data_IF_985547320041
#
_entry.id   IF_985547320041
#
_cell.length_a   1.000
_cell.length_b   1.000
_cell.length_c   1.000
_cell.angle_alpha   90.00
_cell.angle_beta   90.00
_cell.angle_gamma   90.00
#
_symmetry.space_group_name_H-M   'P 1'
#
loop_
_entity.id
_entity.type
_entity.pdbx_description
1 polymer ?
#
# COMPACT_ATOMS: atom_id res chain seq x y z
N UNK A 1 -13.07 6.34 4.52
CA UNK A 1 -12.82 7.53 5.30
C UNK A 1 -13.16 6.80 6.66
N UNK A 2 -12.07 6.61 7.67
CA UNK A 2 -12.32 6.24 8.90
C UNK A 2 -12.85 6.72 9.72
N UNK A 3 -13.98 6.42 10.34
CA UNK A 3 -15.51 7.01 11.50
C UNK A 3 -14.21 7.61 12.79
N UNK A 4 -14.85 8.84 13.65
CA UNK A 4 -13.84 9.13 15.04
C UNK A 4 -13.74 7.90 15.86
N UNK A 5 -14.43 7.07 16.09
CA UNK A 5 -14.38 5.91 16.66
C UNK A 5 -13.40 4.80 16.33
N UNK A 6 -13.09 4.63 14.83
CA UNK A 6 -12.19 3.87 13.88
C UNK A 6 -10.66 4.89 14.01
N UNK A 7 -10.36 5.87 14.17
CA UNK A 7 -9.66 7.19 14.47
C UNK A 7 -8.79 6.89 15.77
N UNK A 8 -10.27 6.67 16.86
CA UNK A 8 -9.37 6.35 18.14
C UNK A 8 -8.66 4.71 18.36
N UNK A 9 -9.88 4.08 17.73
CA UNK A 9 -9.15 2.56 17.82
C UNK A 9 -7.73 2.10 16.64
N UNK A 10 -7.31 3.07 15.95
CA UNK A 10 -5.97 2.83 15.22
C UNK A 10 -5.53 4.08 15.96
N UNK A 11 -5.47 5.19 16.68
CA UNK A 11 -4.39 5.53 18.06
C UNK A 11 -3.78 4.77 18.80
N UNK A 12 -5.40 3.92 19.35
CA UNK A 12 -4.56 2.86 20.76
C UNK A 12 -3.71 1.93 19.99
N UNK A 13 -4.40 1.37 18.97
CA UNK A 13 -3.49 0.32 18.16
C UNK A 13 -2.45 0.58 17.51
N UNK A 14 -2.14 1.54 17.68
CA UNK A 14 -0.57 2.14 17.16
C UNK A 14 0.31 2.29 18.39
N UNK A 15 -0.67 2.87 19.46
CA UNK A 15 0.62 3.22 20.71
C UNK A 15 0.72 1.84 20.97
N UNK A 16 0.02 0.57 21.42
CA UNK A 16 0.02 -0.90 22.24
C UNK A 16 0.96 -1.44 20.92
N UNK A 17 1.38 -1.43 19.76
CA UNK A 17 2.01 -1.74 18.59
C UNK A 17 3.36 -1.33 19.18
N UNK A 18 3.33 -0.04 19.15
CA UNK A 18 5.12 0.56 19.08
C UNK A 18 5.35 0.87 20.58
N UNK A 19 4.81 0.21 21.76
CA UNK A 19 5.17 0.23 22.71
C UNK A 19 5.98 -1.47 23.52
N UNK A 20 5.23 -2.37 22.10
CA UNK A 20 6.09 -3.95 22.01
C UNK A 20 7.45 -3.89 21.62
N UNK A 21 8.24 -3.82 22.25
CA UNK A 21 9.71 -4.11 22.18
C UNK A 21 10.37 -5.41 21.48
N UNK A 22 9.65 -6.13 20.92
CA UNK A 22 9.41 -6.97 19.40
C UNK A 22 9.19 -5.94 18.58
N UNK A 23 8.14 -4.83 18.18
CA UNK A 23 8.57 -4.47 16.83
C UNK A 23 9.32 -3.13 16.88
N UNK A 24 9.87 -3.04 15.82
CA UNK A 24 10.73 -2.26 15.52
C UNK A 24 9.88 -1.18 14.64
N UNK A 25 9.16 -1.71 14.30
CA UNK A 25 8.61 -0.63 13.36
C UNK A 25 6.80 -1.52 12.76
N UNK A 26 6.22 -0.14 12.35
CA UNK A 26 4.77 -0.78 11.80
C UNK A 26 4.68 -1.04 10.69
N UNK A 27 4.96 -2.61 9.58
CA UNK A 27 5.27 -2.87 8.52
C UNK A 27 4.63 -3.79 8.42
N UNK A 28 4.30 -4.29 7.08
CA UNK A 28 3.71 -5.78 6.41
C UNK A 28 2.30 -5.85 7.47
N UNK A 29 2.76 -7.67 8.10
CA UNK A 29 1.55 -7.84 8.76
C UNK A 29 1.09 -7.70 9.96
N UNK A 30 2.32 -6.45 10.91
CA UNK A 30 1.66 -5.92 11.81
C UNK A 30 0.70 -4.44 11.76
N UNK A 31 0.89 -4.15 9.97
CA UNK A 31 -0.39 -3.08 9.51
C UNK A 31 -1.77 -3.59 9.47
N UNK A 32 -1.76 -4.64 8.56
CA UNK A 32 -2.79 -5.69 8.86
C UNK A 32 -3.48 -6.33 9.75
N UNK A 33 -2.95 -6.42 11.09
CA UNK A 33 -3.55 -6.62 11.96
C UNK A 33 -4.51 -5.54 12.54
N UNK A 34 -3.62 -4.55 13.03
CA UNK A 34 -4.16 -3.34 13.18
C UNK A 34 -5.19 -2.68 12.15
N UNK A 35 -5.11 -2.57 11.16
CA UNK A 35 -6.31 -2.29 9.97
C UNK A 35 -7.51 -3.21 10.45
N UNK A 36 -7.25 -4.60 10.77
CA UNK A 36 -8.34 -5.09 11.19
C UNK A 36 -8.67 -5.42 12.42
N UNK A 37 -8.30 -5.26 13.33
CA UNK A 37 -8.70 -4.64 14.73
C UNK A 37 -9.54 -2.77 14.59
N UNK A 38 -8.81 -2.27 13.41
CA UNK A 38 -9.55 -0.61 13.59
C UNK A 38 -10.64 -0.86 12.49
N UNK A 39 -11.04 -1.83 11.63
CA UNK A 39 -12.41 -1.64 11.09
C UNK A 39 -12.85 -2.83 11.69
N UNK A 40 -12.73 -3.69 12.67
CA UNK A 40 -13.64 -4.47 13.59
C UNK A 40 -13.49 -5.87 12.39
N UNK A 41 -12.60 -6.41 11.53
CA UNK A 41 -13.27 -7.34 10.76
C UNK A 41 -11.78 -8.30 11.62
N UNK A 42 -12.50 -9.70 10.66
CA UNK A 42 -11.89 -10.75 11.32
C UNK A 42 -10.33 -11.00 10.62
N UNK A 43 -9.30 -11.32 11.95
CA UNK A 43 -8.37 -11.36 11.07
C UNK A 43 -7.35 -13.08 10.90
N UNK A 44 -7.05 -13.53 9.29
CA UNK A 44 -7.09 -14.56 9.56
C UNK A 44 -5.55 -15.12 10.00
N UNK A 45 -5.34 -16.17 10.84
CA UNK A 45 -4.09 -16.70 11.28
C UNK A 45 -3.04 -17.03 9.77
N UNK A 46 -2.04 -16.51 9.66
CA UNK A 46 -0.85 -16.04 8.42
C UNK A 46 -0.56 -17.14 8.89
N UNK A 47 -0.55 -18.38 9.41
CA UNK A 47 0.17 -19.42 9.04
C UNK A 47 -0.44 -20.87 8.39
N UNK A 48 -2.53 -20.83 8.13
CA UNK A 48 -3.39 -20.91 8.04
C UNK A 48 -3.00 -21.44 6.33
N UNK A 49 -1.75 -21.05 5.65
CA UNK A 49 -2.03 -20.98 4.24
C UNK A 49 -2.77 -20.17 3.57
N UNK A 50 -1.82 -19.27 3.51
CA UNK A 50 -2.42 -17.58 2.86
C UNK A 50 -2.17 -17.30 1.31
N UNK A 51 -3.23 -17.34 0.45
CA UNK A 51 -2.87 -16.94 -1.19
C UNK A 51 -2.66 -15.50 -1.16
N UNK A 52 -1.22 -14.56 -1.37
CA UNK A 52 -1.45 -13.22 -1.35
C UNK A 52 -2.27 -12.84 -2.48
N UNK A 53 -3.53 -12.08 -2.13
CA UNK A 53 -4.27 -11.31 -2.75
C UNK A 53 -4.21 -9.77 -3.04
N UNK A 54 -4.91 -8.82 -3.70
CA UNK A 54 -4.22 -7.61 -3.98
C UNK A 54 -5.16 -7.05 -2.24
N UNK A 55 -6.12 -7.44 -1.63
CA UNK A 55 -6.72 -6.87 -0.63
C UNK A 55 -5.93 -7.49 0.60
N UNK A 56 -5.70 -6.66 1.18
CA UNK A 56 -5.60 -7.47 2.72
C UNK A 56 -6.25 -7.51 3.42
N UNK A 57 -7.13 -6.56 3.50
CA UNK A 57 -8.32 -6.32 4.90
C UNK A 57 -9.91 -6.35 3.75
N UNK A 58 -10.59 -7.33 4.11
CA UNK A 58 -11.89 -7.11 3.28
C UNK A 58 -13.22 -7.20 4.54
N UNK A 59 -13.98 -6.37 4.12
CA UNK A 59 -15.17 -6.70 5.03
C UNK A 59 -16.15 -7.07 4.15
N UNK A 60 -16.46 -8.23 4.50
CA UNK A 60 -17.91 -9.07 3.34
C UNK A 60 -19.15 -8.22 3.53
N UNK A 61 -19.58 -7.47 4.81
CA UNK A 61 -20.90 -6.66 5.14
C UNK A 61 -20.93 -5.94 4.14
N UNK A 62 -20.37 -4.94 4.00
CA UNK A 62 -20.17 -4.01 3.14
C UNK A 62 -19.55 -4.06 1.75
N UNK A 63 -18.78 -5.29 1.40
CA UNK A 63 -18.16 -5.62 0.01
C UNK A 63 -16.83 -4.72 -0.31
N UNK A 64 -16.34 -3.84 0.66
CA UNK A 64 -15.11 -3.55 0.80
C UNK A 64 -14.05 -4.06 0.82
N UNK A 65 -12.57 -3.61 0.36
CA UNK A 65 -11.56 -4.63 0.14
C UNK A 65 -10.53 -2.77 0.07
N UNK A 66 -9.30 -3.43 1.01
CA UNK A 66 -8.07 -2.94 1.22
C UNK A 66 -7.07 -3.13 0.62
N UNK A 67 -6.32 -2.57 -0.30
CA UNK A 67 -4.44 -3.19 0.05
C UNK A 67 -3.58 -2.07 0.40
N UNK A 68 -3.66 -2.46 1.82
CA UNK A 68 -2.65 -1.72 2.64
C UNK A 68 -1.13 -1.70 2.41
N UNK A 69 -0.50 -0.76 2.63
CA UNK A 69 0.90 -0.36 2.67
C UNK A 69 0.86 0.91 3.89
N UNK A 70 2.42 0.24 4.22
CA UNK A 70 3.08 1.32 5.02
C UNK A 70 4.24 2.02 4.40
N UNK A 71 4.02 3.14 4.59
CA UNK A 71 5.59 3.72 4.28
C UNK A 71 6.25 4.73 4.84
N UNK A 72 7.31 4.78 4.99
CA UNK A 72 8.27 5.60 5.83
C UNK A 72 8.21 7.55 4.97
N UNK A 73 8.22 8.38 5.75
CA UNK A 73 8.19 9.27 4.82
C UNK A 73 9.19 10.84 4.76
N UNK A 74 10.04 11.16 4.62
CA UNK A 74 10.35 12.33 5.46
C UNK A 74 9.40 13.43 5.81
N UNK A 75 8.44 13.62 5.15
CA UNK A 75 7.63 15.23 5.57
C UNK A 75 6.20 14.05 5.29
N UNK A 76 5.14 14.24 6.37
CA UNK A 76 3.88 13.78 6.68
C UNK A 76 2.59 15.22 6.17
N UNK A 77 3.24 16.25 6.09
CA UNK A 77 2.53 17.49 5.27
C UNK A 77 1.77 17.63 4.56
N UNK A 78 0.47 17.98 4.22
CA UNK A 78 -0.32 18.02 3.22
C UNK A 78 0.57 18.41 2.30
N UNK A 79 -0.15 17.94 1.05
CA UNK A 79 0.79 18.20 -0.28
C UNK A 79 2.08 17.53 -0.80
N UNK A 80 2.87 16.72 0.38
CA UNK A 80 3.75 15.96 -0.20
C UNK A 80 3.14 14.95 -0.84
N UNK A 81 4.09 14.58 -1.51
CA UNK A 81 3.57 13.60 -2.65
C UNK A 81 5.00 12.57 -2.34
N UNK A 82 4.23 11.18 -2.64
CA UNK A 82 4.79 9.88 -2.23
C UNK A 82 5.08 8.99 -3.42
N UNK A 83 5.89 8.11 -3.37
CA UNK A 83 5.48 6.88 -4.63
C UNK A 83 5.61 5.52 -3.60
N UNK A 84 4.61 4.60 -4.09
CA UNK A 84 4.49 2.99 -3.11
C UNK A 84 4.74 2.15 -4.45
N UNK A 85 5.03 0.68 -3.87
CA UNK A 85 4.63 0.11 -4.88
C UNK A 85 3.51 -0.32 -4.60
N UNK A 86 2.97 -0.37 -6.34
CA UNK A 86 1.10 -1.22 -6.24
C UNK A 86 1.70 -2.91 -6.94
N UNK A 87 2.43 -3.38 -7.26
CA UNK A 87 3.19 -4.37 -8.25
C UNK A 87 4.09 -4.54 -8.59
N UNK A 88 4.07 -5.56 -9.20
CA UNK A 88 5.34 -6.40 -9.72
C UNK A 88 4.61 -6.85 -11.22
N UNK A 89 5.43 -5.63 -12.01
CA UNK A 89 4.38 -5.38 -13.11
C UNK A 89 5.64 -5.94 -14.66
N UNK A 90 5.61 -7.13 -14.68
CA UNK A 90 6.50 -7.82 -15.85
C UNK A 90 5.73 -8.50 -16.93
N UNK A 91 5.73 -7.13 -17.44
CA UNK A 91 5.38 -7.01 -18.88
C UNK A 91 5.81 -7.82 -20.24
N UNK A 92 7.33 -7.42 -19.97
CA UNK A 92 7.81 -7.60 -21.52
C UNK A 92 8.06 -9.47 -21.69
N UNK A 93 8.59 -10.33 -19.73
CA UNK A 93 8.44 -11.84 -19.93
C UNK A 93 6.92 -12.51 -20.40
N UNK A 94 5.57 -11.57 -20.07
CA UNK A 94 4.38 -11.85 -19.88
C UNK A 94 3.93 -11.07 -21.32
N UNK A 95 4.58 -10.30 -22.24
CA UNK A 95 3.72 -9.78 -23.38
C UNK A 95 2.88 -10.94 -23.85
N UNK A 96 3.44 -11.72 -24.35
CA UNK A 96 1.98 -12.88 -25.50
C UNK A 96 1.13 -13.08 -24.69
N UNK A 97 1.20 -13.40 -23.04
CA UNK A 97 0.36 -13.74 -22.50
C UNK A 97 -0.90 -12.16 -22.24
N UNK A 98 -0.22 -11.06 -22.05
CA UNK A 98 -1.15 -10.17 -21.94
C UNK A 98 -1.79 -9.47 -22.99
N UNK A 99 -1.64 -10.25 -24.25
CA UNK A 99 -1.78 -9.42 -25.83
C UNK A 99 -0.64 -8.58 -26.48
N UNK A 100 0.36 -8.79 -25.80
CA UNK A 100 0.86 -7.75 -26.14
C UNK A 100 2.18 -8.24 -27.25
N UNK A 101 2.30 -9.20 -28.05
CA UNK A 101 3.14 -10.37 -28.56
C UNK A 101 4.27 -9.04 -29.20
N UNK A 102 5.54 -9.63 -28.96
CA UNK A 102 6.91 -8.88 -29.17
C UNK A 102 6.97 -7.49 -28.76
N UNK A 103 6.39 -7.35 -27.13
CA UNK A 103 6.58 -6.21 -26.63
C UNK A 103 8.04 -6.33 -25.99
N UNK A 104 8.95 -5.01 -26.15
CA UNK A 104 10.12 -5.30 -25.37
C UNK A 104 10.49 -4.04 -24.91
N UNK A 105 11.55 -4.20 -23.85
CA UNK A 105 11.63 -2.43 -23.41
C UNK A 105 12.27 -1.73 -24.39
N UNK A 106 12.22 -1.78 -25.43
CA UNK A 106 13.01 -0.41 -26.15
C UNK A 106 11.97 -0.45 -26.88
N UNK A 107 10.53 -0.84 -26.90
CA UNK A 107 8.96 -0.67 -27.48
C UNK A 107 8.79 0.69 -27.06
N UNK A 108 7.73 0.95 -27.96
CA UNK A 108 7.92 2.99 -27.69
C UNK A 108 7.05 3.35 -26.09
N UNK A 109 7.27 4.15 -25.47
CA UNK A 109 6.52 4.44 -24.11
C UNK A 109 5.70 4.49 -23.93
N UNK A 110 4.65 4.37 -25.26
CA UNK A 110 3.01 4.31 -24.96
C UNK A 110 2.70 3.18 -24.91
N UNK A 111 2.95 1.93 -25.88
CA UNK A 111 2.97 0.45 -25.59
C UNK A 111 3.29 -0.11 -24.54
N UNK A 112 4.65 0.00 -24.18
CA UNK A 112 4.76 -0.04 -22.68
C UNK A 112 4.08 0.18 -22.00
N UNK A 113 3.30 1.69 -21.72
CA UNK A 113 2.64 2.10 -20.91
C UNK A 113 1.14 1.43 -21.10
N UNK A 114 0.58 1.49 -22.22
CA UNK A 114 -0.55 0.28 -22.35
C UNK A 114 -0.59 -0.87 -21.86
N UNK A 115 0.42 -1.84 -21.93
CA UNK A 115 0.51 -2.91 -21.52
C UNK A 115 1.13 -3.13 -19.84
N UNK A 116 1.44 -1.90 -19.46
CA UNK A 116 1.50 -2.02 -17.88
C UNK A 116 0.32 -1.39 -17.51
N UNK A 117 -0.63 -0.92 -17.48
CA UNK A 117 -1.41 -0.41 -17.36
C UNK A 117 -3.10 -1.41 -17.66
N UNK A 118 -2.67 -2.18 -18.43
CA UNK A 118 -3.31 -3.70 -18.78
C UNK A 118 -2.95 -4.74 -17.90
N UNK A 119 -1.98 -4.68 -17.64
CA UNK A 119 -1.59 -6.04 -16.73
C UNK A 119 -2.11 -5.43 -15.02
N UNK A 120 -2.07 -4.18 -14.89
CA UNK A 120 -2.21 -3.66 -13.60
C UNK A 120 -3.78 -3.82 -13.32
N UNK A 121 -4.57 -3.65 -14.77
CA UNK A 121 -6.05 -3.55 -14.35
C UNK A 121 -6.52 -4.70 -14.23
N UNK A 122 -6.26 -6.00 -15.13
CA UNK A 122 -6.56 -7.49 -14.94
C UNK A 122 -6.05 -7.87 -13.82
N UNK A 123 -4.92 -7.61 -12.70
CA UNK A 123 -4.90 -8.28 -11.55
C UNK A 123 -5.86 -7.35 -10.09
N UNK A 124 -6.57 -6.24 -10.45
CA UNK A 124 -7.30 -5.44 -9.43
C UNK A 124 -8.59 -6.53 -9.94
N UNK A 125 -8.97 -6.25 -11.35
CA UNK A 125 -10.49 -6.85 -11.41
C UNK A 125 -10.68 -8.32 -11.18
N UNK A 126 -9.60 -9.24 -11.43
CA UNK A 126 -9.44 -10.83 -11.06
C UNK A 126 -9.58 -11.01 -9.51
N UNK A 127 -8.89 -10.11 -8.84
CA UNK A 127 -8.51 -10.38 -7.19
C UNK A 127 -9.63 -9.62 -6.77
N UNK A 128 -10.43 -8.14 -7.22
CA UNK A 128 -11.82 -8.08 -6.65
C UNK A 128 -12.89 -9.18 -6.54
N UNK A 129 -13.09 -9.86 -7.95
CA UNK A 129 -13.98 -10.72 -8.27
C UNK A 129 -13.89 -12.52 -7.07
N UNK A 130 -12.40 -12.08 -6.88
CA UNK A 130 -12.51 -13.47 -6.49
C UNK A 130 -12.64 -13.01 -5.13
N UNK A 131 -12.17 -11.97 -4.44
CA UNK A 131 -12.20 -11.48 -3.38
C UNK A 131 -13.51 -11.25 -2.54
N UNK A 132 -14.70 -10.63 -3.80
CA UNK A 132 -16.45 -10.28 -3.59
C UNK A 132 -15.93 -9.07 -2.87
N UNK A 133 -15.47 -8.22 -3.89
CA UNK A 133 -14.86 -6.77 -3.34
C UNK A 133 -15.53 -5.85 -4.54
N UNK A 134 -16.51 -4.99 -3.96
CA UNK A 134 -17.11 -4.23 -4.65
C UNK A 134 -16.91 -2.69 -4.91
N UNK A 135 -16.29 -2.31 -3.70
CA UNK A 135 -15.60 -1.02 -3.24
C UNK A 135 -14.00 -1.39 -2.55
N UNK A 136 -12.73 -0.27 -3.58
CA UNK A 136 -11.74 -0.94 -3.41
C UNK A 136 -11.01 -0.14 -2.93
N UNK A 137 -10.19 -0.08 -2.18
CA UNK A 137 -9.48 1.29 -1.41
C UNK A 137 -8.09 1.05 -1.17
N UNK A 138 -7.11 2.01 -1.42
CA UNK A 138 -5.58 1.71 -1.22
C UNK A 138 -5.66 2.76 0.44
N UNK A 139 -5.35 1.42 1.44
CA UNK A 139 -5.47 1.83 2.97
C UNK A 139 -3.74 2.27 2.99
N UNK A 140 -2.92 3.67 3.33
CA UNK A 140 -1.73 3.49 3.59
C UNK A 140 -1.44 4.65 4.64
N UNK A 141 -0.92 3.49 5.72
CA UNK A 141 -0.20 4.36 7.20
C UNK A 141 1.37 5.09 6.58
N UNK A 142 1.07 6.32 6.30
CA UNK A 142 2.62 7.12 6.05
C UNK A 142 2.59 7.72 7.71
N UNK A 143 4.17 6.93 7.83
CA UNK A 143 5.28 7.16 9.21
C UNK A 143 6.23 7.92 9.12
N UNK A 144 6.82 8.95 9.75
CA UNK A 144 8.15 9.20 10.12
C UNK A 144 8.92 8.08 10.61
N UNK A 145 10.40 8.20 10.22
CA UNK A 145 11.39 7.27 10.87
C UNK A 145 11.49 7.42 12.63
N UNK A 146 11.28 7.96 13.15
CA UNK A 146 11.14 7.93 14.89
C UNK A 146 10.01 7.38 15.41
N UNK A 147 8.98 7.22 14.76
CA UNK A 147 7.95 6.48 15.12
C UNK A 147 7.06 6.91 15.71
N UNK A 148 7.15 8.24 16.04
CA UNK A 148 6.16 9.77 16.87
C UNK A 148 4.86 10.61 16.25
N UNK A 149 4.95 10.19 14.81
CA UNK A 149 3.87 10.95 14.08
C UNK A 149 3.16 9.67 13.06
N UNK A 150 2.39 9.87 12.57
CA UNK A 150 1.92 8.67 11.52
C UNK A 150 0.81 9.95 10.82
N UNK A 151 0.67 9.51 9.54
CA UNK A 151 -0.74 9.64 8.73
C UNK A 151 -1.28 8.72 7.83
N UNK A 152 -3.05 8.35 8.24
CA UNK A 152 -3.85 7.58 7.77
C UNK A 152 -4.10 8.52 6.22
N UNK A 153 -4.22 7.45 5.41
CA UNK A 153 -4.72 8.33 3.67
C UNK A 153 -5.53 7.09 3.75
N UNK A 154 -6.29 7.33 2.82
CA UNK A 154 -7.43 6.71 1.93
C UNK A 154 -7.32 6.96 0.69
N UNK A 155 -7.74 6.10 -0.60
CA UNK A 155 -7.38 6.38 -2.28
C UNK A 155 -8.45 5.51 -3.00
N UNK A 156 -9.18 5.62 -3.74
CA UNK A 156 -10.32 4.93 -4.24
C UNK A 156 -9.24 4.30 -4.99
N UNK A 157 -9.86 2.70 -5.03
CA UNK A 157 -8.62 1.71 -6.32
C UNK A 157 -9.58 1.46 -7.43
N UNK A 158 -9.54 2.01 -8.04
CA UNK A 158 -10.32 1.73 -9.33
C UNK A 158 -9.14 1.54 -10.64
N UNK A 159 -9.94 0.57 -11.85
CA UNK A 159 -9.07 1.12 -13.38
C UNK A 159 -8.46 1.99 -13.19
N UNK A 160 -7.72 1.98 -14.10
CA UNK A 160 -6.65 3.08 -14.93
C UNK A 160 -7.20 3.08 -16.02
N UNK A 161 -7.66 4.16 -16.94
CA UNK A 161 -7.86 4.44 -18.39
C UNK A 161 -6.32 4.65 -18.93
N UNK A 162 -6.14 3.73 -19.77
CA UNK A 162 -4.65 3.91 -20.60
C UNK A 162 -4.56 4.99 -21.41
N UNK A 163 -5.41 5.68 -21.73
CA UNK A 163 -5.95 6.63 -22.53
C UNK A 163 -5.46 7.89 -22.09
N UNK A 164 -5.32 8.35 -20.87
CA UNK A 164 -5.33 8.79 -20.08
C UNK A 164 -4.23 9.87 -19.91
N UNK A 165 -3.02 8.62 -19.92
CA UNK A 165 -1.57 9.18 -20.12
C UNK A 165 -0.74 9.02 -21.04
N UNK A 166 0.08 10.06 -20.74
CA UNK A 166 1.33 10.50 -21.55
C UNK A 166 2.52 9.77 -21.05
N UNK A 167 3.10 9.30 -21.46
CA UNK A 167 4.33 8.18 -21.32
C UNK A 167 5.59 8.50 -21.80
N UNK A 168 6.74 9.03 -21.31
CA UNK A 168 7.82 8.99 -21.26
C UNK A 168 8.69 8.28 -20.22
N UNK A 169 10.15 7.85 -20.74
CA UNK A 169 11.10 7.30 -20.20
C UNK A 169 11.45 8.52 -18.98
N UNK A 170 11.99 8.72 -17.64
CA UNK A 170 12.96 9.70 -16.74
C UNK A 170 13.88 9.85 -17.81
N UNK A 171 14.48 11.18 -17.37
CA UNK A 171 15.78 11.51 -17.99
C UNK A 171 16.80 11.36 -16.96
N UNK A 172 18.02 11.01 -16.83
CA UNK A 172 18.38 10.89 -16.10
C UNK A 172 19.72 12.04 -16.03
N UNK A 173 20.18 12.93 -14.89
CA UNK A 173 20.39 14.52 -14.64
C UNK A 173 21.55 14.42 -15.27
N UNK A 174 22.61 13.53 -15.12
CA UNK A 174 23.95 13.82 -15.71
C UNK A 174 24.29 13.29 -16.75
N UNK A 175 23.38 12.07 -17.41
CA UNK A 175 23.58 12.23 -18.93
C UNK A 175 22.89 12.58 -19.76
N UNK A 176 22.06 13.20 -19.03
CA UNK A 176 21.05 13.91 -20.38
C UNK A 176 19.87 12.46 -21.22
N UNK A 177 19.81 11.52 -20.94
CA UNK A 177 19.80 10.20 -21.58
C UNK A 177 18.49 9.94 -20.60
N UNK A 178 17.83 8.52 -21.62
CA UNK A 178 16.76 7.85 -21.22
C UNK A 178 17.20 7.30 -19.23
N UNK A 179 16.50 7.71 -18.58
CA UNK A 179 16.88 7.06 -16.73
C UNK A 179 15.96 5.50 -17.30
N UNK A 180 16.08 5.06 -16.05
CA UNK A 180 15.52 3.88 -15.37
C UNK A 180 13.83 3.57 -15.40
N UNK A 181 12.99 4.67 -15.49
CA UNK A 181 12.12 4.20 -14.98
C UNK A 181 10.80 5.06 -15.84
N UNK A 182 10.43 4.20 -16.51
CA UNK A 182 9.38 4.60 -17.60
C UNK A 182 7.79 5.86 -16.52
N UNK A 183 7.44 6.84 -17.12
CA UNK A 183 6.89 7.64 -16.57
C UNK A 183 5.62 7.83 -16.67
N UNK A 184 4.27 7.42 -16.30
CA UNK A 184 3.12 7.43 -16.59
C UNK A 184 2.80 8.99 -16.10
N UNK A 185 1.80 10.04 -16.88
CA UNK A 185 1.40 11.06 -16.12
C UNK A 185 0.30 11.30 -16.95
N UNK A 186 -0.80 11.94 -16.28
CA UNK A 186 -2.41 12.78 -16.65
C UNK A 186 -2.02 14.36 -16.03
N UNK A 187 -2.34 14.91 -17.24
CA UNK A 187 -2.60 16.55 -17.17
C UNK A 187 -1.02 16.81 -16.75
N UNK A 188 0.31 15.99 -17.15
CA UNK A 188 1.52 16.58 -16.82
C UNK A 188 2.18 15.94 -15.01
N UNK A 189 0.79 15.73 -14.74
CA UNK A 189 0.99 15.01 -13.07
C UNK A 189 1.59 14.11 -13.09
N UNK A 190 2.56 13.59 -12.62
CA UNK A 190 2.94 12.06 -12.17
C UNK A 190 2.13 11.45 -11.28
N UNK A 191 1.94 10.11 -12.12
CA UNK A 191 0.80 9.46 -11.46
C UNK A 191 1.66 7.89 -11.42
N UNK A 192 1.80 7.23 -12.71
CA UNK A 192 3.04 6.04 -12.67
C UNK A 192 4.14 6.25 -12.88
N UNK A 193 5.27 5.58 -12.11
CA UNK A 193 6.39 5.02 -12.21
C UNK A 193 6.55 3.31 -12.81
N UNK A 194 7.35 2.96 -13.65
CA UNK A 194 7.64 1.40 -13.78
C UNK A 194 9.08 1.15 -14.19
N UNK A 195 9.87 0.49 -12.91
CA UNK A 195 11.09 0.31 -13.53
C UNK A 195 11.19 -0.77 -14.10
N UNK A 196 11.96 -1.31 -15.41
CA UNK A 196 12.30 -2.14 -16.04
C UNK A 196 13.00 -3.29 -15.38
N UNK A 197 14.20 -2.80 -14.53
CA UNK A 197 15.35 -3.86 -14.10
C UNK A 197 14.36 -4.87 -12.72
N UNK A 198 13.76 -3.78 -11.65
CA UNK A 198 12.62 -4.90 -10.88
C UNK A 198 11.53 -5.02 -10.76
N UNK A 199 10.85 -4.78 -12.17
CA UNK A 199 9.77 -5.38 -12.64
C UNK A 199 8.86 -4.45 -11.85
N UNK A 200 9.14 -3.66 -11.37
CA UNK A 200 8.21 -2.96 -10.09
C UNK A 200 7.47 -1.80 -11.00
N UNK A 201 5.99 -1.55 -10.40
CA UNK A 201 5.38 -0.63 -10.68
C UNK A 201 4.46 0.30 -9.85
N UNK A 202 5.10 1.47 -9.42
CA UNK A 202 4.87 2.36 -8.76
C UNK A 202 3.69 3.04 -8.78
N UNK A 203 3.00 3.60 -7.80
CA UNK A 203 1.82 4.75 -8.42
C UNK A 203 2.04 5.86 -7.21
N UNK A 204 2.14 7.02 -7.56
CA UNK A 204 2.21 8.28 -7.15
C UNK A 204 0.95 8.92 -6.57
N UNK A 205 1.12 9.19 -4.94
CA UNK A 205 -0.19 10.03 -4.06
C UNK A 205 0.63 11.37 -4.13
N UNK A 206 -0.70 12.25 -3.29
CA UNK A 206 -0.38 13.40 -2.37
C UNK A 206 -1.03 12.99 -1.35
N UNK A 207 -0.55 13.41 0.06
CA UNK A 207 -1.18 13.70 1.46
C UNK A 207 -2.10 14.41 1.46
N UNK A 208 -3.14 14.15 0.76
CA UNK A 208 -4.93 15.24 1.35
C UNK A 208 -4.40 16.47 2.39
N UNK A 209 -5.48 17.82 2.31
CA UNK A 209 -5.18 18.77 2.76
C UNK A 209 -5.82 18.25 4.45
N UNK A 210 -7.09 17.39 4.58
CA UNK A 210 -7.07 16.80 5.82
C UNK A 210 -6.91 15.11 6.08
N UNK A 211 -5.52 15.00 6.38
CA UNK A 211 -5.32 13.28 6.29
C UNK A 211 -5.65 13.20 8.33
N UNK A 212 -6.05 12.03 8.22
CA UNK A 212 -6.05 11.55 9.42
C UNK A 212 -4.68 11.64 10.02
N UNK A 213 -4.42 12.50 11.20
CA UNK A 213 -2.88 12.24 11.68
C UNK A 213 -3.22 11.98 12.99
N UNK A 214 -2.38 11.14 13.70
CA UNK A 214 -1.62 10.46 14.77
C UNK A 214 -0.49 10.82 15.26
N UNK A 215 -0.85 11.96 16.55
CA UNK A 215 0.85 11.96 17.19
C UNK A 215 0.56 10.87 18.43
N UNK A 216 2.02 10.49 18.58
CA UNK A 216 2.04 9.69 19.68
C UNK A 216 2.99 9.73 20.82
N UNK A 217 3.27 9.41 22.03
CA UNK A 217 4.89 9.26 22.81
C UNK A 217 4.95 7.87 22.30
N UNK A 218 6.58 8.20 22.85
CA UNK A 218 6.70 6.56 22.26
C UNK A 218 7.21 5.78 23.37
N UNK A 219 6.00 4.70 24.51
CA UNK A 219 6.64 4.35 25.45
C UNK A 219 6.63 3.12 25.16
N UNK A 220 7.75 2.64 25.34
CA UNK A 220 8.24 1.18 25.38
C UNK A 220 8.26 0.42 26.53
N UNK A 221 7.82 -0.96 26.88
CA UNK A 221 7.87 -1.89 27.47
C UNK A 221 9.05 -2.15 27.51
N UNK A 222 9.62 -2.60 28.62
CA UNK A 222 11.04 -3.74 28.97
C UNK A 222 10.17 -4.97 28.04
N UNK A 223 11.20 -5.55 27.85
CA UNK A 223 10.93 -7.27 27.49
C UNK A 223 10.22 -7.94 28.69
N UNK A 224 10.63 -7.58 30.19
CA UNK A 224 9.50 -8.25 31.18
C UNK A 224 8.14 -7.81 31.34
N UNK A 225 8.07 -6.52 31.27
CA UNK A 225 6.43 -5.63 31.62
C UNK A 225 5.66 -6.29 29.73
N UNK A 226 6.99 -6.12 28.88
CA UNK A 226 5.69 -7.48 27.50
C UNK A 226 5.44 -8.62 27.70
N UNK A 227 6.11 -9.64 28.51
CA UNK A 227 6.20 -10.68 28.34
C UNK A 227 4.71 -11.21 29.65
N UNK A 228 4.69 -10.61 30.79
CA UNK A 228 3.80 -10.06 31.54
C UNK A 228 2.44 -9.95 31.51
N UNK A 229 2.26 -8.83 30.72
CA UNK A 229 1.20 -8.34 29.83
C UNK A 229 0.60 -9.20 29.00
N UNK A 230 1.49 -10.13 28.31
CA UNK A 230 0.86 -11.23 27.17
C UNK A 230 0.25 -12.36 28.11
N UNK A 231 1.11 -12.63 29.36
CA UNK A 231 0.55 -14.20 30.18
C UNK A 231 -0.15 -13.22 30.80
N UNK A 232 -0.84 -12.37 31.66
CA UNK A 232 -1.95 -12.47 32.22
C UNK A 232 -3.37 -11.83 30.89
N UNK A 233 -3.10 -11.87 29.96
CA UNK A 233 -3.63 -11.91 28.62
C UNK A 233 -4.46 -13.10 28.42
N UNK A 234 -3.22 -13.85 28.48
CA UNK A 234 -3.66 -15.67 28.18
C UNK A 234 -4.22 -16.26 29.14
N UNK A 235 -4.18 -16.05 30.59
CA UNK A 235 -4.25 -16.53 31.90
C UNK A 235 -5.87 -16.27 31.70
N UNK A 236 -6.31 -14.39 31.64
CA UNK A 236 -7.49 -14.54 31.27
C UNK A 236 -8.44 -14.93 30.16
N UNK A 237 -8.06 -15.64 29.16
CA UNK A 237 -8.24 -16.22 28.27
C UNK A 237 -8.52 -17.48 28.32
N UNK A 238 -7.79 -18.43 29.08
CA UNK A 238 -7.71 -20.11 29.48
C UNK A 238 -8.32 -20.09 30.42
N UNK A 239 -8.55 -19.37 31.40
CA UNK A 239 -9.38 -19.23 32.87
C UNK A 239 -11.16 -18.85 32.63
#
# INVERSE_FOLDING_TARGET
MLTSEEVERLREAIVATIAAPIVGSIEDYSWEAIFHYVKNIPLSDPTSGRTKLLHDAVDIRTRTGWSLKTIQLPNLNPGFTFAFVIQRADVVTKAAALGFPGLTVDSPPANLGEAIVYHWNQKLIYDRTLQGVTDSYEGILCKKKNATEYVYVEYPLTPLDPHQFSWNWSIDRNTREAGKGLQGKIDGKLTLIWYKNQKQLFKVQTIPEQPIRIVIERNRLTPDEYVQAILSTLEQKFN
#
